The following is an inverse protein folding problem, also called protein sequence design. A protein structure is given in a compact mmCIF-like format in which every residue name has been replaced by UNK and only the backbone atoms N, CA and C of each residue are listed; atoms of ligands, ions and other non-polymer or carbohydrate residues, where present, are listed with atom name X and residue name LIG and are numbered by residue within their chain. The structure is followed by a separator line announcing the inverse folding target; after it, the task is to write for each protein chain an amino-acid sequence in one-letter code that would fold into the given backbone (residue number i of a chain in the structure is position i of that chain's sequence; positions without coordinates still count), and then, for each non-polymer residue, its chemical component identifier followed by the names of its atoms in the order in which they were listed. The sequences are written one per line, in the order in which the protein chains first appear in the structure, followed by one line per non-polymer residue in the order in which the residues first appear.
data_IF_431847750298
#
_entry.id   IF_431847750298
#
_cell.length_a   1.000
_cell.length_b   1.000
_cell.length_c   1.000
_cell.angle_alpha   90.00
_cell.angle_beta   90.00
_cell.angle_gamma   90.00
#
_symmetry.space_group_name_H-M   'P 1'
#
loop_
_entity.id
_entity.type
_entity.pdbx_description
1 polymer ?
#
# COMPACT_ATOMS: atom_id res chain seq x y z
N UNK A 1 15.82 -14.67 -10.03
CA UNK A 1 14.83 -14.89 -10.95
C UNK A 1 13.85 -14.44 -11.21
N UNK A 2 13.11 -13.63 -11.71
CA UNK A 2 12.18 -12.83 -11.57
C UNK A 2 11.20 -13.52 -11.87
N UNK A 3 9.90 -13.27 -11.07
CA UNK A 3 8.79 -14.53 -11.72
C UNK A 3 7.92 -13.52 -11.75
N UNK A 4 7.94 -13.64 -13.57
CA UNK A 4 6.93 -12.93 -14.37
C UNK A 4 5.38 -13.17 -13.59
N UNK A 5 4.58 -12.23 -13.89
CA UNK A 5 3.08 -12.54 -14.10
C UNK A 5 2.58 -12.82 -15.32
N UNK A 6 1.50 -13.61 -15.20
CA UNK A 6 0.48 -14.22 -16.72
C UNK A 6 -0.31 -12.95 -16.84
N UNK A 7 -0.41 -12.57 -18.11
CA UNK A 7 -1.97 -11.88 -18.20
C UNK A 7 -2.57 -12.39 -19.43
N UNK A 8 -3.83 -12.74 -19.75
CA UNK A 8 -4.75 -12.88 -20.47
C UNK A 8 -5.50 -12.34 -20.63
N UNK A 9 -5.83 -11.68 -22.47
CA UNK A 9 -6.44 -11.32 -22.33
C UNK A 9 -7.52 -11.61 -23.79
N UNK A 10 -8.67 -11.61 -23.69
CA UNK A 10 -9.79 -12.13 -24.40
C UNK A 10 -10.09 -11.32 -25.55
N UNK A 11 -9.82 -11.44 -26.90
CA UNK A 11 -10.78 -10.86 -28.19
C UNK A 11 -12.22 -11.36 -28.33
N UNK A 12 -12.25 -13.51 -28.41
CA UNK A 12 -13.65 -13.36 -28.60
C UNK A 12 -14.00 -14.34 -27.54
N UNK A 13 -15.25 -14.26 -27.39
CA UNK A 13 -15.65 -15.22 -25.88
C UNK A 13 -16.59 -15.18 -26.16
N UNK A 14 -17.50 -16.56 -26.75
CA UNK A 14 -18.88 -16.90 -26.85
C UNK A 14 -19.01 -18.57 -26.87
N UNK A 15 -19.20 -18.44 -25.22
CA UNK A 15 -19.48 -20.13 -24.66
C UNK A 15 -21.06 -20.53 -24.74
N UNK A 16 -21.66 -21.80 -25.09
CA UNK A 16 -23.04 -21.81 -24.79
C UNK A 16 -23.16 -22.16 -22.82
N UNK A 17 -24.22 -21.54 -22.68
CA UNK A 17 -24.84 -21.81 -21.88
C UNK A 17 -26.58 -21.33 -21.94
N UNK A 18 -27.08 -22.79 -21.56
CA UNK A 18 -28.15 -22.64 -21.39
C UNK A 18 -28.88 -21.77 -20.04
N UNK A 19 -29.88 -20.88 -20.19
CA UNK A 19 -30.43 -20.35 -19.29
C UNK A 19 -29.88 -18.82 -19.18
N UNK A 20 -30.77 -17.44 -18.33
CA UNK A 20 -30.46 -16.68 -17.67
C UNK A 20 -29.53 -17.08 -16.20
N UNK A 21 -28.80 -18.61 -16.33
CA UNK A 21 -28.57 -19.04 -15.03
C UNK A 21 -27.06 -18.32 -15.13
N UNK A 22 -26.24 -17.09 -13.74
CA UNK A 22 -25.30 -16.90 -13.53
C UNK A 22 -24.40 -18.09 -13.35
N UNK A 23 -24.75 -18.86 -12.51
CA UNK A 23 -24.29 -20.45 -11.92
C UNK A 23 -23.14 -20.83 -12.80
N UNK A 24 -23.20 -20.92 -13.99
CA UNK A 24 -22.74 -21.44 -14.88
C UNK A 24 -22.98 -23.38 -15.18
N UNK A 25 -24.05 -23.85 -14.34
CA UNK A 25 -23.77 -25.01 -13.73
C UNK A 25 -23.96 -25.90 -15.11
N UNK A 26 -24.75 -25.54 -16.31
CA UNK A 26 -24.86 -26.79 -16.94
C UNK A 26 -24.47 -25.85 -18.67
N UNK A 27 -23.58 -25.18 -18.04
CA UNK A 27 -22.62 -24.15 -19.75
C UNK A 27 -21.15 -25.01 -19.74
N UNK A 28 -21.29 -24.61 -21.14
CA UNK A 28 -19.72 -25.22 -21.31
C UNK A 28 -18.88 -24.12 -20.82
N UNK A 29 -17.54 -24.27 -19.75
CA UNK A 29 -17.07 -23.26 -19.01
C UNK A 29 -15.59 -23.35 -19.75
N UNK A 30 -14.99 -21.84 -19.03
CA UNK A 30 -13.50 -21.90 -18.94
C UNK A 30 -13.65 -21.46 -17.45
N UNK A 31 -12.48 -22.27 -16.73
CA UNK A 31 -12.21 -22.36 -15.61
C UNK A 31 -10.53 -21.64 -15.68
N UNK A 32 -10.11 -20.95 -15.02
CA UNK A 32 -8.75 -20.26 -14.77
C UNK A 32 -8.45 -20.42 -13.41
N UNK A 33 -7.31 -21.14 -13.29
CA UNK A 33 -6.49 -21.75 -11.59
C UNK A 33 -5.30 -21.50 -11.80
N UNK A 34 -5.01 -20.87 -10.49
CA UNK A 34 -4.02 -20.46 -10.07
C UNK A 34 -3.47 -21.01 -8.77
N UNK A 35 -2.20 -20.91 -8.89
CA UNK A 35 -1.10 -22.12 -8.06
C UNK A 35 -1.56 -21.36 -6.57
N UNK A 36 -1.93 -21.92 -5.87
CA UNK A 36 -2.05 -22.20 -3.98
C UNK A 36 -1.05 -22.80 -3.63
N UNK A 37 -0.20 -22.92 -3.02
CA UNK A 37 0.59 -23.96 -2.04
C UNK A 37 1.20 -24.53 -3.15
N UNK A 38 0.56 -25.57 -3.08
CA UNK A 38 1.11 -27.24 -4.02
C UNK A 38 -0.01 -27.49 -4.84
N UNK A 39 -0.92 -26.07 -5.09
CA UNK A 39 -2.03 -27.10 -6.26
C UNK A 39 -2.61 -25.82 -6.77
N UNK A 40 -3.71 -26.10 -7.91
CA UNK A 40 -4.05 -25.38 -8.55
C UNK A 40 -5.59 -24.88 -7.89
N UNK A 41 -6.00 -23.66 -7.47
CA UNK A 41 -7.30 -23.00 -7.31
C UNK A 41 -8.28 -22.18 -8.07
N UNK A 42 -9.29 -22.76 -8.23
CA UNK A 42 -10.02 -22.11 -9.38
C UNK A 42 -10.08 -20.66 -8.80
N UNK A 43 -9.96 -19.75 -9.88
CA UNK A 43 -10.07 -18.08 -9.41
C UNK A 43 -11.52 -17.51 -10.16
N UNK A 44 -11.44 -18.18 -11.25
CA UNK A 44 -12.57 -17.14 -11.78
C UNK A 44 -13.10 -18.51 -12.76
N UNK A 45 -14.70 -18.49 -13.31
CA UNK A 45 -15.13 -19.52 -13.84
C UNK A 45 -15.64 -18.75 -14.91
N UNK A 46 -15.66 -18.82 -16.07
CA UNK A 46 -16.36 -18.04 -16.81
C UNK A 46 -17.34 -18.86 -17.98
N UNK A 47 -18.46 -18.53 -18.23
CA UNK A 47 -19.19 -18.76 -18.90
C UNK A 47 -20.03 -17.97 -19.89
N UNK A 48 -20.93 -18.41 -20.94
CA UNK A 48 -22.28 -17.28 -22.05
C UNK A 48 -21.25 -16.32 -22.13
N UNK A 49 -21.87 -15.15 -23.34
CA UNK A 49 -21.18 -14.56 -24.19
C UNK A 49 -20.57 -13.45 -23.89
N UNK A 50 -20.61 -12.70 -22.51
CA UNK A 50 -19.86 -11.66 -21.88
C UNK A 50 -18.60 -12.05 -21.60
N UNK A 51 -17.89 -10.95 -22.73
CA UNK A 51 -16.39 -10.48 -22.27
C UNK A 51 -15.59 -10.40 -21.69
N UNK A 52 -14.85 -11.45 -20.86
CA UNK A 52 -13.99 -11.38 -19.76
C UNK A 52 -13.43 -10.30 -19.56
N UNK A 53 -13.17 -9.66 -18.71
CA UNK A 53 -11.51 -9.34 -18.05
C UNK A 53 -10.26 -9.34 -18.45
N UNK A 54 -9.53 -8.76 -18.55
CA UNK A 54 -8.26 -9.27 -18.41
C UNK A 54 -8.08 -10.13 -17.44
N UNK A 55 -7.20 -11.15 -17.45
CA UNK A 55 -6.74 -12.10 -16.01
C UNK A 55 -5.41 -12.01 -15.98
N UNK A 56 -5.16 -11.74 -14.40
CA UNK A 56 -3.56 -11.91 -14.13
C UNK A 56 -2.97 -13.26 -13.03
N UNK A 57 -2.36 -13.58 -13.44
CA UNK A 57 -2.22 -14.53 -12.23
C UNK A 57 -0.76 -13.68 -11.32
N UNK A 58 -0.67 -14.49 -9.95
CA UNK A 58 -0.44 -14.54 -9.36
C UNK A 58 1.37 -14.92 -8.83
N UNK A 59 1.96 -14.89 -10.18
CA UNK A 59 3.13 -15.69 -10.24
C UNK A 59 3.07 -16.38 -11.53
N UNK A 60 4.48 -17.40 -11.87
CA UNK A 60 4.82 -17.49 -12.96
C UNK A 60 3.69 -18.69 -13.56
N UNK A 61 3.20 -18.81 -13.04
CA UNK A 61 2.31 -20.31 -13.38
C UNK A 61 0.49 -19.69 -13.38
N UNK A 62 0.13 -20.44 -14.21
CA UNK A 62 -1.50 -19.94 -14.65
C UNK A 62 -2.00 -21.31 -15.37
N UNK A 63 -3.05 -22.24 -15.13
CA UNK A 63 -3.74 -23.36 -15.64
C UNK A 63 -5.01 -22.43 -16.21
N UNK A 64 -5.39 -22.22 -17.67
CA UNK A 64 -6.92 -22.50 -17.93
C UNK A 64 -7.10 -23.84 -18.60
N UNK A 65 -8.67 -24.01 -17.93
CA UNK A 65 -9.15 -25.71 -18.38
C UNK A 65 -10.33 -25.25 -18.65
N UNK A 66 -10.77 -25.75 -20.05
CA UNK A 66 -11.75 -25.47 -21.04
C UNK A 66 -12.63 -26.88 -20.68
N UNK A 67 -13.96 -26.87 -20.27
CA UNK A 67 -14.41 -27.88 -20.27
C UNK A 67 -16.08 -27.63 -21.10
N UNK A 68 -15.66 -28.13 -22.17
CA UNK A 68 -16.84 -28.48 -23.39
C UNK A 68 -18.04 -29.78 -22.76
N UNK A 69 -19.27 -29.59 -22.40
CA UNK A 69 -20.27 -30.31 -22.61
C UNK A 69 -21.08 -30.67 -23.98
N UNK A 70 -21.22 -29.95 -24.20
CA UNK A 70 -22.31 -29.60 -25.47
C UNK A 70 -21.81 -29.06 -26.50
N UNK A 71 -21.85 -29.66 -27.89
CA UNK A 71 -21.04 -29.38 -28.89
C UNK A 71 -22.02 -28.86 -30.16
N UNK A 72 -21.80 -27.34 -29.60
CA UNK A 72 -23.57 -26.29 -30.03
C UNK A 72 -22.80 -25.76 -31.76
N UNK A 73 -23.53 -26.00 -32.36
CA UNK A 73 -23.36 -25.59 -34.02
C UNK A 73 -24.07 -24.06 -33.88
N UNK A 74 -22.78 -23.40 -34.20
CA UNK A 74 -22.88 -21.86 -34.48
C UNK A 74 -21.82 -21.18 -33.47
N UNK A 75 -20.95 -21.95 -32.39
CA UNK A 75 -20.27 -21.38 -30.90
C UNK A 75 -19.15 -20.46 -31.44
N UNK A 76 -18.45 -19.58 -31.11
CA UNK A 76 -17.30 -19.11 -32.08
C UNK A 76 -16.18 -19.43 -30.82
N UNK A 77 -16.27 -20.13 -29.33
CA UNK A 77 -15.63 -20.31 -28.44
C UNK A 77 -14.81 -19.14 -28.11
N UNK A 78 -13.67 -18.93 -28.04
CA UNK A 78 -12.74 -17.96 -27.38
C UNK A 78 -11.34 -17.91 -27.66
N UNK A 79 -11.47 -16.59 -28.25
CA UNK A 79 -9.62 -16.05 -28.69
C UNK A 79 -9.06 -15.64 -27.43
N UNK A 80 -8.27 -16.03 -27.20
CA UNK A 80 -7.16 -14.54 -26.03
C UNK A 80 -5.96 -15.20 -26.27
N UNK A 81 -5.31 -13.90 -26.08
CA UNK A 81 -3.22 -13.71 -25.96
C UNK A 81 -3.20 -13.59 -24.47
N UNK A 82 -1.86 -14.23 -24.60
CA UNK A 82 -0.83 -14.17 -23.13
C UNK A 82 0.52 -12.68 -23.21
N UNK A 83 0.30 -12.81 -22.18
CA UNK A 83 1.62 -11.85 -21.47
C UNK A 83 2.28 -12.18 -20.58
N UNK A 84 3.13 -12.17 -20.57
CA UNK A 84 4.77 -12.40 -19.36
C UNK A 84 4.94 -10.98 -19.12
N UNK A 85 4.27 -10.29 -18.09
CA UNK A 85 4.39 -9.14 -17.02
C UNK A 85 5.26 -9.27 -16.20
N UNK A 86 6.63 -8.01 -16.20
CA UNK A 86 7.07 -8.04 -15.03
C UNK A 86 6.38 -6.73 -14.65
N UNK A 87 6.30 -6.27 -13.34
CA UNK A 87 5.79 -5.33 -12.72
C UNK A 87 4.72 -5.15 -12.69
N UNK A 88 3.24 -5.92 -12.24
CA UNK A 88 1.82 -5.99 -12.06
C UNK A 88 1.29 -5.06 -13.60
N UNK A 89 2.34 -5.65 -14.75
CA UNK A 89 1.44 -4.66 -16.04
C UNK A 89 1.87 -3.31 -16.09
N UNK A 90 2.23 -2.41 -15.03
CA UNK A 90 2.41 -1.08 -14.94
C UNK A 90 3.47 -0.90 -15.84
N UNK A 91 2.93 0.10 -17.04
CA UNK A 91 4.50 0.15 -17.82
C UNK A 91 4.95 1.42 -17.28
N UNK A 92 4.44 2.34 -16.64
CA UNK A 92 5.47 3.94 -16.36
C UNK A 92 5.73 3.38 -14.63
N UNK A 93 6.51 4.42 -14.80
CA UNK A 93 7.93 4.33 -13.46
C UNK A 93 8.89 2.66 -13.25
N UNK A 94 9.25 2.70 -12.62
CA UNK A 94 10.27 2.05 -12.21
C UNK A 94 9.94 0.75 -10.70
N UNK A 95 10.04 -0.73 -10.74
CA UNK A 95 9.37 -1.12 -9.58
C UNK A 95 10.78 -1.29 -9.20
N UNK A 96 10.27 -1.20 -7.95
CA UNK A 96 11.59 -0.87 -6.42
C UNK A 96 11.77 -2.38 -6.33
N UNK A 97 13.48 -2.98 -6.44
CA UNK A 97 13.66 -3.93 -5.81
C UNK A 97 13.31 -4.65 -4.00
N UNK A 98 13.06 -5.49 -4.40
CA UNK A 98 12.62 -6.30 -3.24
C UNK A 98 11.81 -5.58 -1.91
N UNK A 99 11.09 -4.76 -2.72
CA UNK A 99 9.75 -4.01 -2.25
C UNK A 99 8.38 -4.69 -2.94
N UNK A 100 7.71 -5.51 -2.59
CA UNK A 100 6.32 -6.71 -3.20
C UNK A 100 5.13 -5.04 -3.62
N UNK A 101 5.18 -4.80 -4.91
CA UNK A 101 3.86 -3.61 -5.50
C UNK A 101 4.47 -2.36 -5.11
N UNK A 102 5.52 -1.76 -5.09
CA UNK A 102 6.38 -0.68 -4.77
C UNK A 102 6.88 0.07 -6.15
N UNK A 103 6.41 1.18 -6.42
CA UNK A 103 6.49 1.83 -7.72
C UNK A 103 7.39 3.00 -7.83
N UNK A 104 8.34 3.89 -8.30
CA UNK A 104 9.04 5.39 -8.17
C UNK A 104 8.97 5.97 -9.51
N UNK A 105 8.44 7.08 -9.68
CA UNK A 105 7.91 7.94 -10.70
C UNK A 105 9.25 9.34 -10.69
N UNK A 106 9.87 9.36 -11.62
CA UNK A 106 11.07 10.17 -11.52
C UNK A 106 10.26 11.33 -12.63
N UNK A 107 10.62 12.83 -12.31
CA UNK A 107 9.81 13.58 -13.19
C UNK A 107 11.10 13.85 -14.33
N UNK A 108 12.08 13.62 -13.52
CA UNK A 108 13.31 14.29 -14.70
C UNK A 108 13.70 12.99 -15.97
N UNK A 109 12.61 11.49 -15.59
CA UNK A 109 12.87 10.66 -16.73
C UNK A 109 11.08 11.09 -17.34
N UNK A 110 10.22 10.96 -16.83
CA UNK A 110 8.94 11.37 -17.42
C UNK A 110 7.91 12.19 -16.91
N UNK A 111 7.56 13.07 -17.35
CA UNK A 111 7.02 13.94 -16.76
C UNK A 111 5.40 14.02 -16.49
N UNK A 112 4.50 13.02 -17.46
CA UNK A 112 3.23 12.58 -17.36
C UNK A 112 3.39 11.10 -17.81
N UNK A 113 2.72 10.35 -16.83
CA UNK A 113 2.24 8.46 -17.03
C UNK A 113 1.08 8.42 -16.84
N UNK A 114 1.08 7.34 -16.29
CA UNK A 114 -0.71 6.19 -16.37
C UNK A 114 -0.39 5.08 -15.56
N UNK A 115 -0.59 5.38 -14.45
CA UNK A 115 -0.53 3.74 -13.26
C UNK A 115 -1.78 3.68 -13.02
N UNK A 116 -1.85 2.45 -12.41
CA UNK A 116 -3.44 1.77 -12.20
C UNK A 116 -2.75 0.66 -11.02
N UNK A 117 -4.21 0.39 -10.83
CA UNK A 117 -3.74 -1.10 -9.39
C UNK A 117 -3.25 -2.49 -10.28
N UNK A 118 -2.71 -3.13 -9.80
CA UNK A 118 -2.48 -4.73 -10.02
C UNK A 118 -3.53 -5.01 -10.53
N UNK A 119 -3.52 -6.23 -12.02
CA UNK A 119 -4.44 -6.50 -12.35
C UNK A 119 -5.51 -5.51 -13.35
N UNK A 120 -5.50 -4.15 -13.67
CA UNK A 120 -6.43 -3.28 -14.26
C UNK A 120 -6.32 -3.45 -15.79
N UNK A 121 -7.39 -3.47 -16.20
CA UNK A 121 -9.10 -3.45 -15.82
C UNK A 121 -9.47 -4.62 -14.82
N UNK A 122 -8.91 -5.23 -14.56
CA UNK A 122 -9.57 -6.83 -13.71
C UNK A 122 -9.68 -6.36 -12.13
N UNK A 123 -9.96 -7.34 -11.33
CA UNK A 123 -9.95 -6.96 -10.41
C UNK A 123 -8.35 -6.94 -9.44
N UNK A 124 -8.49 -6.07 -8.63
CA UNK A 124 -6.87 -5.96 -7.64
C UNK A 124 -7.25 -7.55 -6.75
N UNK A 125 -5.45 -7.87 -6.64
CA UNK A 125 -5.49 -8.97 -5.70
C UNK A 125 -5.73 -8.89 -4.05
N UNK A 126 -6.12 -9.60 -3.13
CA UNK A 126 -6.47 -10.09 -2.15
C UNK A 126 -5.24 -9.48 -1.12
N UNK A 127 -5.18 -8.80 0.00
CA UNK A 127 -4.01 -8.53 0.63
C UNK A 127 -3.28 -8.34 0.32
N UNK A 128 -3.35 -7.15 -0.62
CA UNK A 128 -1.79 -6.26 -1.13
C UNK A 128 -1.84 -5.07 -1.17
N UNK A 129 -0.39 -4.47 -0.35
CA UNK A 129 -0.47 -2.94 0.17
C UNK A 129 0.40 -2.50 -1.67
N UNK A 130 0.25 -1.38 -2.06
CA UNK A 130 0.92 -1.14 -3.26
C UNK A 130 1.47 0.38 -2.82
N UNK A 131 2.67 0.74 -3.36
CA UNK A 131 2.93 1.85 -2.75
C UNK A 131 3.27 2.68 -4.21
N UNK A 132 2.78 3.67 -4.62
CA UNK A 132 2.92 4.66 -5.60
C UNK A 132 3.90 5.78 -5.48
N UNK A 133 4.89 5.82 -5.24
CA UNK A 133 6.62 7.23 -5.38
C UNK A 133 6.89 7.98 -6.24
N UNK A 134 6.33 9.22 -6.21
CA UNK A 134 6.79 9.86 -7.24
C UNK A 134 7.66 11.04 -6.63
N UNK A 135 8.24 11.80 -7.25
CA UNK A 135 9.85 12.42 -7.47
C UNK A 135 9.79 13.62 -8.56
N UNK A 136 9.44 14.56 -7.69
CA UNK A 136 9.62 15.97 -8.78
C UNK A 136 10.77 16.69 -8.69
N UNK A 137 11.09 17.16 -9.64
CA UNK A 137 12.42 17.96 -9.40
C UNK A 137 12.04 19.68 -8.51
N UNK A 138 13.08 20.35 -8.30
CA UNK A 138 12.44 21.86 -8.05
C UNK A 138 11.24 22.61 -8.69
N UNK A 139 10.07 23.00 -7.88
CA UNK A 139 9.26 23.33 -8.42
C UNK A 139 8.13 22.73 -9.02
N UNK A 140 8.75 21.16 -9.27
CA UNK A 140 7.53 20.64 -9.97
C UNK A 140 6.29 20.34 -8.88
N UNK A 141 5.30 19.56 -9.40
CA UNK A 141 4.13 19.51 -8.74
C UNK A 141 3.36 18.48 -9.80
N UNK A 142 3.20 17.48 -8.56
CA UNK A 142 2.16 16.56 -9.10
C UNK A 142 0.88 16.98 -9.26
N UNK A 143 0.16 16.15 -10.38
CA UNK A 143 -1.08 16.18 -10.66
C UNK A 143 -1.67 14.59 -10.71
N UNK A 144 -2.55 13.95 -9.89
CA UNK A 144 -3.28 12.91 -9.65
C UNK A 144 -4.75 13.15 -10.77
N UNK A 145 -5.19 12.37 -11.53
CA UNK A 145 -6.64 12.28 -11.67
C UNK A 145 -7.01 10.87 -12.49
N UNK A 146 -7.92 10.55 -11.32
CA UNK A 146 -8.39 9.06 -11.96
C UNK A 146 -9.24 9.17 -13.22
N UNK A 147 -8.95 8.15 -13.74
CA UNK A 147 -10.25 8.40 -14.69
C UNK A 147 -11.59 6.94 -14.64
N UNK A 148 -10.77 5.87 -13.34
CA UNK A 148 -11.52 5.07 -13.01
C UNK A 148 -11.71 4.55 -11.95
N UNK A 149 -12.31 4.72 -10.87
CA UNK A 149 -11.89 4.52 -9.24
C UNK A 149 -13.30 3.19 -8.79
N UNK A 150 -12.63 2.35 -8.47
CA UNK A 150 -13.68 1.37 -7.77
C UNK A 150 -12.62 0.57 -6.81
N UNK A 151 -12.84 0.87 -5.58
CA UNK A 151 -12.31 -0.05 -4.63
C UNK A 151 -13.62 0.17 -3.94
N UNK A 152 -13.36 -1.55 -2.93
CA UNK A 152 -14.06 -2.21 -1.89
C UNK A 152 -14.16 -1.69 -1.10
N UNK A 153 -15.22 -0.78 -0.28
CA UNK A 153 -14.91 -0.17 1.06
C UNK A 153 -16.72 0.53 1.26
N UNK A 154 -16.68 0.83 2.53
CA UNK A 154 -17.62 1.44 3.20
C UNK A 154 -16.99 2.49 3.49
N UNK A 155 -17.31 4.10 3.55
CA UNK A 155 -17.12 5.16 3.62
C UNK A 155 -16.98 5.28 5.49
N UNK A 156 -15.90 5.76 6.12
CA UNK A 156 -15.27 6.27 5.69
C UNK A 156 -13.42 5.73 5.67
N UNK A 157 -13.87 4.27 5.02
CA UNK A 157 -12.98 3.49 4.45
C UNK A 157 -11.71 3.32 5.63
N UNK A 158 -12.29 3.30 7.04
CA UNK A 158 -11.55 2.73 8.04
C UNK A 158 -10.90 1.42 8.67
N UNK A 159 -10.51 1.41 9.19
CA UNK A 159 -9.61 -0.44 9.74
C UNK A 159 -10.95 -0.84 10.66
N UNK A 160 -12.35 0.13 11.32
CA UNK A 160 -13.04 -0.23 11.57
C UNK A 160 -14.15 -0.95 10.20
N UNK A 161 -14.18 -0.21 9.28
CA UNK A 161 -15.02 -0.60 8.52
C UNK A 161 -14.72 -2.09 7.33
N UNK A 162 -12.96 -2.16 7.87
CA UNK A 162 -12.75 -3.71 7.10
C UNK A 162 -12.85 -2.90 5.37
N UNK A 163 -12.37 -1.68 5.49
CA UNK A 163 -12.76 -1.79 3.68
C UNK A 163 -11.39 -1.15 3.24
N UNK A 164 -11.43 -1.62 1.69
CA UNK A 164 -9.75 -1.09 1.28
C UNK A 164 -9.89 0.29 1.12
N UNK A 165 -8.55 0.68 0.58
CA UNK A 165 -8.40 2.28 0.39
C UNK A 165 -7.13 2.24 -0.14
N UNK A 166 -7.47 3.53 -0.94
CA UNK A 166 -6.27 4.46 -1.48
C UNK A 166 -6.28 5.78 -0.69
N UNK A 167 -5.08 5.68 -0.26
CA UNK A 167 -4.83 7.13 0.78
C UNK A 167 -3.52 7.78 0.01
N UNK A 168 -3.72 9.21 -0.11
CA UNK A 168 -2.71 9.65 -0.67
C UNK A 168 -1.47 10.72 0.94
N UNK A 169 -0.35 10.36 0.73
CA UNK A 169 0.80 10.94 1.61
C UNK A 169 1.60 11.77 0.76
N UNK A 170 2.07 13.19 1.52
CA UNK A 170 2.82 13.85 1.07
C UNK A 170 3.84 13.47 2.20
N UNK A 171 5.22 13.10 1.68
CA UNK A 171 6.30 12.60 2.80
C UNK A 171 7.01 13.60 4.37
N UNK A 172 6.47 14.81 3.90
CA UNK A 172 6.77 16.25 4.37
C UNK A 172 6.26 16.52 5.68
N UNK A 173 5.36 15.22 6.41
CA UNK A 173 4.71 15.55 7.59
C UNK A 173 3.79 14.33 8.32
N UNK A 174 3.96 13.89 9.06
CA UNK A 174 3.73 12.64 9.79
C UNK A 174 2.05 13.23 10.50
N UNK A 175 1.89 14.38 10.31
CA UNK A 175 0.35 14.58 11.04
C UNK A 175 -0.82 15.04 9.86
N UNK A 176 -0.61 14.89 8.30
CA UNK A 176 -1.52 14.87 7.63
C UNK A 176 -1.80 13.54 6.68
N UNK A 177 -2.24 12.61 7.04
CA UNK A 177 -2.76 11.33 5.92
C UNK A 177 -4.01 11.83 5.74
N UNK A 178 -3.99 12.13 3.92
CA UNK A 178 -5.21 12.80 3.44
C UNK A 178 -6.45 11.66 3.72
N UNK A 179 -7.46 12.02 3.83
CA UNK A 179 -8.71 10.82 3.94
C UNK A 179 -8.38 9.84 2.93
N UNK A 180 -8.49 8.99 3.32
CA UNK A 180 -9.05 7.45 3.07
C UNK A 180 -10.19 7.53 2.15
N UNK A 181 -10.03 7.14 0.84
CA UNK A 181 -10.59 6.73 -0.16
C UNK A 181 -11.13 5.20 -0.81
N UNK A 182 -12.33 5.14 -0.64
CA UNK A 182 -13.33 3.79 -1.38
C UNK A 182 -14.39 3.99 -1.83
N UNK A 183 -14.79 3.25 -2.08
CA UNK A 183 -16.61 2.88 -2.66
C UNK A 183 -16.27 3.44 -4.73
N UNK A 184 -17.40 3.26 -5.37
CA UNK A 184 -17.09 3.31 -7.02
C UNK A 184 -17.50 4.86 -7.26
N UNK A 185 -16.39 4.91 -8.03
CA UNK A 185 -17.06 6.52 -8.43
C UNK A 185 -16.71 6.65 -9.93
N UNK A 186 -17.75 6.94 -10.96
CA UNK A 186 -17.54 6.59 -12.33
C UNK A 186 -17.75 8.54 -12.53
N UNK A 187 -16.88 8.95 -13.47
CA UNK A 187 -17.34 10.18 -14.84
C UNK A 187 -16.58 11.45 -14.01
N UNK A 188 -15.65 11.92 -14.48
CA UNK A 188 -15.71 13.45 -14.12
C UNK A 188 -15.37 13.96 -12.52
N UNK A 189 -15.70 12.77 -11.73
CA UNK A 189 -16.33 13.38 -10.19
C UNK A 189 -14.82 12.05 -9.78
N UNK A 190 -14.36 11.23 -10.34
CA UNK A 190 -12.97 11.26 -9.47
C UNK A 190 -12.18 12.01 -8.96
N UNK A 191 -11.82 11.66 -7.55
CA UNK A 191 -10.77 12.67 -6.62
C UNK A 191 -9.49 13.32 -7.41
N UNK A 192 -10.05 14.23 -8.59
CA UNK A 192 -9.38 14.98 -8.88
C UNK A 192 -8.99 16.08 -7.92
N UNK A 193 -7.83 15.65 -6.94
CA UNK A 193 -7.28 16.58 -6.31
C UNK A 193 -5.56 16.58 -7.26
N UNK A 194 -5.82 18.30 -7.81
CA UNK A 194 -4.37 18.79 -7.71
C UNK A 194 -3.84 18.89 -6.18
N UNK A 195 -2.70 17.92 -6.23
CA UNK A 195 -1.95 17.76 -4.65
C UNK A 195 -0.98 19.69 -4.99
N UNK A 196 -2.11 20.32 -5.10
CA UNK A 196 -1.45 21.48 -4.20
C UNK A 196 -1.95 21.64 -3.08
N UNK A 197 -0.63 21.84 -2.05
CA UNK A 197 -0.79 22.23 -1.92
C UNK A 197 -0.91 23.61 -2.04
N UNK A 198 -1.63 24.43 -1.60
CA UNK A 198 -2.18 25.80 -1.94
C UNK A 198 -1.21 26.82 -1.76
N UNK A 199 -0.45 26.71 -3.35
CA UNK A 199 0.56 27.75 -3.62
C UNK A 199 0.11 29.42 -3.08
N UNK A 200 -1.55 29.25 -3.26
CA UNK A 200 -1.65 30.99 -2.43
C UNK A 200 -2.19 31.00 -1.42
N UNK A 201 -1.93 29.97 -0.61
CA UNK A 201 -2.19 29.65 0.92
C UNK A 201 -1.11 30.10 1.92
N UNK A 202 0.14 29.88 1.52
CA UNK A 202 1.53 30.18 2.23
C UNK A 202 1.71 31.68 2.66
N UNK A 203 1.35 32.84 1.66
CA UNK A 203 1.59 33.60 1.64
C UNK A 203 -0.12 34.49 1.96
N UNK A 204 -1.36 33.64 2.11
CA UNK A 204 -2.86 33.92 3.18
C UNK A 204 -2.49 33.96 4.14
N UNK A 205 -1.72 33.22 4.74
CA UNK A 205 -1.61 33.15 6.69
C UNK A 205 0.03 33.21 7.04
N UNK A 206 0.84 33.70 5.79
CA UNK A 206 1.87 34.24 6.59
C UNK A 206 1.82 35.56 7.06
N UNK A 207 1.30 36.72 7.35
CA UNK A 207 0.97 37.37 8.86
C UNK A 207 0.22 36.97 9.75
N UNK A 208 -0.49 35.83 9.54
CA UNK A 208 -0.87 34.84 10.85
C UNK A 208 0.21 34.27 11.32
N UNK A 209 0.76 33.75 10.40
CA UNK A 209 2.01 33.32 11.34
C UNK A 209 3.54 33.71 11.23
N UNK A 210 3.53 35.15 10.89
CA UNK A 210 4.42 35.61 11.25
C UNK A 210 4.19 36.30 12.70
N UNK A 211 2.56 36.77 13.14
CA UNK A 211 2.50 36.82 14.18
C UNK A 211 2.25 36.16 15.55
N UNK A 212 1.96 34.86 15.37
CA UNK A 212 2.30 33.80 16.18
C UNK A 212 3.61 33.56 16.12
N UNK A 213 4.66 33.65 15.40
CA UNK A 213 5.79 33.54 16.01
C UNK A 213 6.38 34.63 16.09
N UNK A 214 5.92 35.68 16.30
CA UNK A 214 7.03 36.98 16.71
C UNK A 214 5.58 36.60 18.44
N UNK A 215 4.84 36.63 18.69
CA UNK A 215 4.16 36.02 19.96
C UNK A 215 5.17 35.04 20.66
N UNK A 216 5.56 34.04 20.12
CA UNK A 216 5.75 32.66 20.60
C UNK A 216 7.43 32.94 21.04
N UNK A 217 8.09 34.00 20.01
CA UNK A 217 9.12 34.34 20.62
C UNK A 217 9.86 35.20 21.82
N UNK A 218 8.28 36.12 22.21
CA UNK A 218 8.45 36.90 23.15
C UNK A 218 8.29 36.03 24.42
N UNK A 219 7.54 36.32 25.65
CA UNK A 219 7.20 36.10 26.99
C UNK A 219 6.88 34.38 27.12
N UNK A 220 6.00 33.42 25.94
CA UNK A 220 5.95 32.07 26.26
C UNK A 220 7.46 31.41 25.78
N UNK A 221 8.41 32.26 24.95
CA UNK A 221 9.53 31.14 24.98
C UNK A 221 10.21 31.43 26.14
N UNK A 222 10.49 32.76 26.83
CA UNK A 222 10.89 32.72 27.80
C UNK A 222 10.70 31.87 29.42
N UNK A 223 9.13 32.05 29.27
CA UNK A 223 8.64 30.99 30.69
C UNK A 223 9.41 29.90 29.68
N UNK A 224 9.28 29.31 28.24
CA UNK A 224 9.31 27.82 28.03
C UNK A 224 10.71 28.12 28.58
N UNK A 225 11.50 27.98 28.04
CA UNK A 225 13.84 28.21 28.64
C UNK A 225 13.63 28.21 30.11
N UNK A 226 12.22 28.46 31.44
CA UNK A 226 12.32 28.77 32.66
C UNK A 226 11.85 27.17 32.59
N UNK A 227 11.11 26.34 32.24
CA UNK A 227 10.35 25.59 32.34
C UNK A 227 11.21 23.94 32.25
N UNK A 228 10.26 23.09 32.95
CA UNK A 228 10.82 21.93 33.18
C UNK A 228 11.38 21.14 32.15
N UNK A 229 10.11 21.45 30.66
CA UNK A 229 10.07 21.26 29.20
C UNK A 229 11.49 21.51 28.63
N UNK A 230 12.21 22.60 28.51
CA UNK A 230 13.03 23.46 28.13
C UNK A 230 14.30 22.88 28.41
N UNK A 231 14.47 22.14 30.12
CA UNK A 231 15.59 21.51 30.46
C UNK A 231 15.42 20.13 30.07
N UNK A 232 14.51 19.56 29.67
CA UNK A 232 14.34 17.67 29.70
C UNK A 232 14.66 17.83 27.81
N UNK A 233 14.41 19.11 27.15
CA UNK A 233 14.81 19.09 25.66
C UNK A 233 16.06 18.96 25.37
N UNK A 234 16.78 20.26 26.61
CA UNK A 234 18.48 20.02 25.97
C UNK A 234 19.07 18.45 26.58
N UNK A 235 18.55 17.65 27.52
CA UNK A 235 18.68 16.73 28.26
C UNK A 235 18.79 15.91 26.72
N UNK A 236 17.81 15.65 25.79
CA UNK A 236 17.99 15.20 25.06
C UNK A 236 18.74 15.41 24.05
N UNK A 237 18.47 16.79 23.61
CA UNK A 237 19.52 16.99 22.30
C UNK A 237 20.99 16.67 22.95
N UNK A 238 21.58 16.83 24.31
CA UNK A 238 22.71 16.20 24.40
C UNK A 238 22.89 15.23 24.28
N UNK A 239 21.59 13.87 24.39
CA UNK A 239 21.88 12.39 24.05
C UNK A 239 21.94 12.32 22.30
N UNK A 240 21.36 13.23 21.87
CA UNK A 240 21.05 13.10 19.97
C UNK A 240 22.72 13.50 19.70
N UNK A 241 23.29 14.22 20.69
CA UNK A 241 24.72 15.04 19.85
C UNK A 241 25.77 14.01 20.03
N UNK A 242 25.15 12.80 20.88
CA UNK A 242 26.54 11.63 21.37
C UNK A 242 26.91 10.73 19.85
N UNK A 243 27.69 10.59 19.42
CA UNK A 243 27.83 9.57 18.50
C UNK A 243 27.73 8.09 18.76
N UNK A 244 26.88 7.86 17.52
CA UNK A 244 25.67 6.55 17.64
C UNK A 244 27.22 5.60 17.46
N UNK A 245 26.55 4.64 18.51
CA UNK A 245 27.74 3.17 18.24
C UNK A 245 27.24 2.27 17.82
N UNK A 246 27.48 1.21 17.51
CA UNK A 246 26.32 -0.35 17.58
C UNK A 246 25.96 -0.61 18.64
N UNK A 247 26.22 -0.38 20.14
CA UNK A 247 25.99 -0.78 21.45
C UNK A 247 24.92 0.08 21.63
N UNK A 248 24.64 1.28 21.14
CA UNK A 248 23.31 2.24 21.30
C UNK A 248 21.87 1.81 21.24
N UNK A 249 21.66 1.01 19.92
CA UNK A 249 20.49 0.38 19.45
C UNK A 249 20.02 -0.80 20.69
N UNK A 250 20.57 -1.01 21.33
CA UNK A 250 20.00 -1.75 22.76
C UNK A 250 19.60 -0.96 23.88
N UNK A 251 19.95 0.20 23.78
CA UNK A 251 19.70 1.31 25.14
C UNK A 251 18.55 2.67 24.81
N UNK A 252 18.41 2.98 23.40
CA UNK A 252 17.33 3.55 22.93
C UNK A 252 15.85 2.56 22.90
N UNK A 253 16.29 1.17 22.86
CA UNK A 253 14.83 0.57 23.19
C UNK A 253 14.13 0.55 24.31
N UNK A 254 14.31 0.85 25.08
CA UNK A 254 13.77 1.32 26.54
C UNK A 254 13.36 2.45 26.71
N UNK A 255 13.63 3.47 26.18
CA UNK A 255 13.58 4.68 26.24
C UNK A 255 11.63 4.99 25.74
N UNK A 256 10.77 3.95 26.53
CA UNK A 256 9.27 4.41 25.62
C UNK A 256 8.57 5.45 25.07
N UNK A 257 7.61 5.37 24.28
CA UNK A 257 7.12 6.52 23.76
C UNK A 257 6.64 7.74 24.91
N UNK A 258 7.54 9.05 24.56
CA UNK A 258 7.31 10.17 25.14
C UNK A 258 7.16 11.60 24.09
N UNK A 259 6.27 11.96 23.80
CA UNK A 259 5.85 13.58 23.33
C UNK A 259 6.04 14.17 22.21
N UNK A 260 6.94 13.42 21.71
CA UNK A 260 7.85 14.27 19.99
C UNK A 260 8.06 13.57 19.06
N UNK A 261 7.54 11.95 19.06
CA UNK A 261 7.24 11.27 17.36
C UNK A 261 8.12 10.05 17.67
N UNK A 262 8.00 9.27 16.71
CA UNK A 262 8.18 7.80 16.77
C UNK A 262 9.73 7.86 16.38
N UNK A 263 10.65 7.25 17.21
CA UNK A 263 12.20 7.39 17.21
C UNK A 263 12.07 5.90 15.47
N UNK A 264 11.94 5.82 14.46
CA UNK A 264 12.51 4.52 13.36
C UNK A 264 13.63 4.23 13.65
N UNK A 265 13.95 3.49 14.28
CA UNK A 265 15.28 2.23 14.34
C UNK A 265 16.00 1.08 13.11
N UNK A 266 16.03 2.06 11.85
CA UNK A 266 16.42 0.87 10.76
C UNK A 266 17.32 -0.09 10.58
N UNK A 267 15.94 -1.91 10.86
CA UNK A 267 17.28 -2.46 11.31
C UNK A 267 17.79 -3.13 9.83
N UNK A 268 19.04 -2.96 9.73
CA UNK A 268 20.01 -3.76 8.40
C UNK A 268 19.58 -4.91 8.52
N UNK A 269 18.70 -5.73 7.62
CA UNK A 269 18.37 -7.43 7.34
C UNK A 269 19.79 -7.61 7.01
N UNK A 270 20.31 -8.05 7.36
CA UNK A 270 21.88 -9.21 6.54
C UNK A 270 21.27 -10.55 6.68
N UNK A 271 21.35 -10.84 5.40
CA UNK A 271 20.45 -12.11 4.75
C UNK A 271 21.50 -13.36 5.52
N UNK A 272 20.92 -13.84 6.31
CA UNK A 272 20.98 -15.94 6.16
C UNK A 272 19.98 -16.61 7.19
N UNK A 273 19.57 -17.59 5.87
CA UNK A 273 18.56 -18.61 6.08
C UNK A 273 19.08 -19.43 8.29
N UNK A 274 18.20 -19.35 8.91
CA UNK A 274 18.05 -20.47 9.94
C UNK A 274 16.56 -20.88 10.29
N UNK A 275 16.48 -22.14 10.35
CA UNK A 275 15.40 -22.93 10.76
C UNK A 275 15.10 -23.10 12.45
N UNK A 276 13.62 -22.84 13.21
CA UNK A 276 13.53 -22.54 14.57
C UNK A 276 14.48 -24.25 15.25
N UNK A 277 15.44 -23.69 16.47
CA UNK A 277 15.61 -24.84 16.87
C UNK A 277 14.51 -24.30 18.86
N UNK A 278 14.14 -25.22 18.97
CA UNK A 278 13.04 -25.44 20.39
C UNK A 278 13.78 -25.34 21.22
N UNK A 279 13.88 -24.32 22.41
CA UNK A 279 14.21 -23.86 23.69
C UNK A 279 13.79 -24.68 24.95
N UNK A 280 14.99 -25.28 25.68
CA UNK A 280 14.00 -26.35 26.87
C UNK A 280 13.36 -25.24 27.91
N UNK A 281 12.37 -25.35 28.33
CA UNK A 281 11.52 -25.06 30.08
C UNK A 281 12.43 -24.89 30.76
N UNK A 282 13.33 -24.45 31.08
CA UNK A 282 14.20 -23.91 32.08
C UNK A 282 14.72 -22.57 32.94
N UNK A 283 14.05 -21.77 31.69
CA UNK A 283 14.20 -20.57 32.69
C UNK A 283 12.79 -19.73 32.47
N UNK A 284 11.80 -20.50 32.82
CA UNK A 284 10.33 -19.72 33.58
C UNK A 284 10.48 -20.43 34.95
N UNK A 285 10.69 -19.94 35.89
CA UNK A 285 9.94 -19.65 37.02
C UNK A 285 10.51 -18.53 37.49
N UNK A 286 9.65 -17.46 38.10
CA UNK A 286 8.95 -16.77 39.19
C UNK A 286 9.73 -16.86 40.36
N UNK A 287 10.21 -15.38 41.25
CA UNK A 287 9.82 -15.01 42.13
C UNK A 287 9.92 -13.27 42.51
N UNK A 288 8.75 -12.74 42.18
CA UNK A 288 7.80 -12.02 43.71
C UNK A 288 8.17 -10.78 44.37
N UNK A 289 7.46 -10.67 44.62
CA UNK A 289 7.22 -8.85 45.25
C UNK A 289 7.33 -8.95 46.45
N UNK A 290 7.60 -7.67 46.78
CA UNK A 290 7.83 -6.86 48.33
C UNK A 290 7.98 -5.79 48.66
N UNK A 291 8.06 -4.87 48.44
CA UNK A 291 6.80 -4.08 49.67
C UNK A 291 7.88 -2.73 49.81
N UNK A 292 7.23 -1.42 50.02
CA UNK A 292 7.71 -0.30 50.80
C UNK A 292 8.08 -0.15 51.72
N UNK A 293 8.36 0.53 52.85
CA UNK A 293 7.53 1.55 53.49
C UNK A 293 8.03 2.63 53.83
N UNK A 294 6.68 3.53 54.13
CA UNK A 294 6.53 4.57 54.29
C UNK A 294 7.67 5.68 55.18
N UNK A 295 8.05 6.93 54.54
CA UNK A 295 7.82 7.88 55.35
C UNK A 295 8.66 7.98 56.33
N UNK A 296 9.94 8.97 56.47
CA UNK A 296 9.85 10.41 57.05
C UNK A 296 11.22 10.58 56.80
#
# INVERSE_FOLDING_TARGET
MESADIMIKFFEFSLPSEGDSYDCEEADILQVLLPMRDRFEPVETLCGDTMPKPIISNGPKMLLEFRGRQSGKGNRGFKAEYKFLENFGIISGEQIPNEECSFKFNSSVERSGWFHSPNFPGAYPRNIECNYLFYGDLYDRIFIRFTYFDVEGIFPCEESTASDYVEFSNFMSIDRKFRRFCGKRSGNQAASRKLEAPAGSKELFEPCVNAVKSFLAGEPFREFETSMYFHRYLQWKWLEAQPITYKTFRMYRVLGKGGFGEVCACQKKQSARTRPIPIPEHLLTSHSVSSMPSES
#
